data_IF_440487061186
#
_entry.id   IF_440487061186
#
_cell.length_a   1.000
_cell.length_b   1.000
_cell.length_c   1.000
_cell.angle_alpha   90.00
_cell.angle_beta   90.00
_cell.angle_gamma   90.00
#
_symmetry.space_group_name_H-M   'P 1'
#
loop_
_entity.id
_entity.type
_entity.pdbx_description
1 polymer ?
#
# COMPACT_ATOMS: atom_id res chain seq x y z
N UNK A 1 -43.76 13.78 -54.05
CA UNK A 1 -43.90 13.85 -52.08
C UNK A 1 -42.44 14.36 -51.70
N UNK A 2 -42.37 15.64 -51.23
CA UNK A 2 -42.80 16.68 -50.39
C UNK A 2 -42.33 15.68 -48.51
N UNK A 3 -40.78 16.58 -49.00
CA UNK A 3 -41.02 17.67 -47.78
C UNK A 3 -40.82 16.45 -46.05
N UNK A 4 -39.93 17.50 -45.24
CA UNK A 4 -39.27 16.55 -44.09
C UNK A 4 -39.72 17.20 -42.60
N UNK A 5 -38.87 16.89 -41.32
CA UNK A 5 -38.93 17.45 -40.51
C UNK A 5 -37.42 16.49 -39.37
N UNK A 6 -36.41 17.19 -39.36
CA UNK A 6 -35.65 18.19 -38.53
C UNK A 6 -36.54 18.62 -37.13
N UNK A 7 -35.65 17.70 -36.09
CA UNK A 7 -35.73 18.17 -34.67
C UNK A 7 -34.06 17.97 -34.12
N UNK A 8 -34.00 18.81 -32.68
CA UNK A 8 -32.97 20.04 -32.74
C UNK A 8 -31.67 19.46 -32.03
N UNK A 9 -30.93 20.29 -32.19
CA UNK A 9 -29.72 20.26 -31.70
C UNK A 9 -29.60 21.15 -30.36
N UNK A 10 -29.59 20.27 -29.26
CA UNK A 10 -29.63 21.44 -27.62
C UNK A 10 -28.31 21.45 -27.96
N UNK A 11 -28.25 23.14 -27.05
CA UNK A 11 -27.12 24.41 -27.31
C UNK A 11 -25.76 23.82 -26.27
N UNK A 12 -24.93 24.16 -26.50
CA UNK A 12 -23.58 24.78 -26.12
C UNK A 12 -24.50 25.67 -24.86
N UNK A 13 -23.83 25.35 -23.48
CA UNK A 13 -23.74 26.55 -22.82
C UNK A 13 -22.27 26.87 -21.92
N UNK A 14 -21.53 27.27 -22.43
CA UNK A 14 -19.98 27.53 -22.24
C UNK A 14 -20.11 28.54 -21.01
N UNK A 15 -20.34 27.90 -19.86
CA UNK A 15 -19.73 28.95 -18.56
C UNK A 15 -18.39 28.97 -18.52
N UNK A 16 -17.98 29.95 -19.16
CA UNK A 16 -16.32 30.38 -18.82
C UNK A 16 -16.34 31.32 -17.23
N UNK A 17 -16.02 30.09 -16.32
CA UNK A 17 -15.50 30.89 -14.80
C UNK A 17 -13.84 31.30 -14.86
N UNK A 18 -13.85 32.57 -14.83
CA UNK A 18 -12.20 32.70 -14.88
C UNK A 18 -12.05 32.55 -13.13
N UNK A 19 -11.45 31.83 -12.80
CA UNK A 19 -10.77 31.94 -11.70
C UNK A 19 -9.51 32.19 -11.15
N UNK A 20 -8.86 33.21 -10.86
CA UNK A 20 -7.67 33.76 -10.61
C UNK A 20 -6.60 33.20 -10.12
N UNK A 21 -5.63 33.66 -10.91
CA UNK A 21 -4.37 32.87 -10.49
C UNK A 21 -3.90 33.37 -8.40
N UNK A 22 -4.16 32.71 -7.71
CA UNK A 22 -3.65 32.73 -6.18
C UNK A 22 -1.98 32.38 -6.33
N UNK A 23 -0.93 33.32 -6.57
CA UNK A 23 0.19 33.72 -6.21
C UNK A 23 0.58 32.89 -4.57
N UNK A 24 1.00 31.93 -4.87
CA UNK A 24 1.91 30.55 -3.88
C UNK A 24 3.35 31.45 -4.11
N UNK A 25 3.70 32.27 -3.01
CA UNK A 25 4.77 32.23 -2.83
C UNK A 25 6.09 31.14 -2.12
N UNK A 26 6.82 30.89 -3.34
CA UNK A 26 8.22 30.07 -3.08
C UNK A 26 8.82 30.50 -1.70
N UNK A 27 9.31 30.07 -0.53
CA UNK A 27 10.03 30.70 0.20
C UNK A 27 10.98 29.72 0.31
N UNK A 28 12.54 29.54 -0.95
CA UNK A 28 13.66 28.98 -0.88
C UNK A 28 14.48 28.98 0.17
N UNK A 29 14.62 28.46 1.48
CA UNK A 29 15.24 28.31 2.76
C UNK A 29 16.92 27.50 2.48
N UNK A 30 17.56 28.68 1.28
CA UNK A 30 19.00 27.43 1.34
C UNK A 30 19.58 27.77 2.58
N UNK A 31 19.33 25.86 3.29
CA UNK A 31 21.04 25.76 4.47
C UNK A 31 21.71 25.57 3.61
N UNK A 32 23.08 26.38 4.30
CA UNK A 32 24.41 26.33 3.78
C UNK A 32 25.24 24.96 5.20
N UNK A 33 25.52 24.01 4.38
CA UNK A 33 26.60 23.68 5.35
C UNK A 33 27.35 24.40 5.43
N UNK A 34 28.32 23.92 6.45
CA UNK A 34 29.72 24.25 6.92
C UNK A 34 30.52 22.80 6.90
N UNK A 35 31.49 23.22 6.14
CA UNK A 35 32.51 22.37 6.46
C UNK A 35 33.44 21.97 7.90
N UNK A 36 33.74 21.00 8.16
CA UNK A 36 34.62 20.75 9.32
C UNK A 36 35.56 21.35 8.80
N UNK A 37 36.45 22.13 10.09
CA UNK A 37 37.91 22.49 9.77
C UNK A 37 38.52 22.17 11.02
N UNK A 38 39.41 21.66 11.30
CA UNK A 38 40.61 21.23 11.47
C UNK A 38 41.13 21.38 13.19
N UNK A 39 40.75 20.44 14.36
CA UNK A 39 41.27 20.20 15.35
C UNK A 39 42.98 20.66 15.59
N UNK A 40 43.42 21.87 16.25
CA UNK A 40 44.19 21.60 16.84
C UNK A 40 44.53 21.43 18.58
N UNK A 41 44.96 20.43 19.70
CA UNK A 41 45.49 20.42 20.54
C UNK A 41 45.97 21.96 20.71
N UNK A 42 45.76 22.59 22.18
CA UNK A 42 46.72 22.78 23.23
C UNK A 42 46.10 22.96 24.82
N UNK A 43 46.70 22.68 25.83
CA UNK A 43 45.91 22.94 27.00
C UNK A 43 45.95 24.87 27.39
N UNK A 44 45.39 25.04 28.56
CA UNK A 44 45.98 25.71 29.59
C UNK A 44 44.77 25.86 30.65
N UNK A 45 44.85 25.87 32.00
CA UNK A 45 44.15 26.17 33.24
C UNK A 45 44.18 27.72 33.36
N UNK A 46 43.46 27.86 33.59
CA UNK A 46 42.77 28.83 35.34
C UNK A 46 41.93 29.63 35.44
N UNK A 47 41.34 29.46 37.14
CA UNK A 47 40.68 30.56 37.42
C UNK A 47 39.26 30.54 37.44
N UNK A 48 38.44 29.02 37.65
CA UNK A 48 36.57 30.31 37.41
C UNK A 48 36.14 30.65 39.00
N UNK A 49 35.99 31.75 39.05
CA UNK A 49 35.25 32.74 40.28
C UNK A 49 33.88 31.73 40.66
N UNK A 50 33.99 32.12 41.64
CA UNK A 50 32.81 31.34 43.49
C UNK A 50 31.11 31.75 42.44
N UNK A 51 30.87 30.73 42.13
CA UNK A 51 29.16 30.36 41.72
C UNK A 51 28.36 31.27 43.26
N UNK A 52 27.28 32.33 42.90
CA UNK A 52 26.29 33.20 43.67
C UNK A 52 25.81 31.71 44.26
N UNK A 53 25.62 31.73 45.46
CA UNK A 53 24.45 30.61 46.33
C UNK A 53 23.23 31.30 46.01
N UNK A 54 22.89 30.70 45.20
CA UNK A 54 20.81 30.50 44.57
C UNK A 54 20.04 30.59 46.15
N UNK A 55 19.49 31.35 46.49
CA UNK A 55 18.39 31.09 47.28
C UNK A 55 17.19 29.98 46.90
N UNK A 56 16.94 29.28 48.06
CA UNK A 56 16.30 28.04 47.06
C UNK A 56 14.85 28.88 47.19
N UNK A 57 14.41 28.45 45.78
CA UNK A 57 12.79 29.16 45.69
C UNK A 57 11.71 28.24 46.28
N UNK A 58 10.48 29.04 46.59
CA UNK A 58 9.87 28.98 47.40
C UNK A 58 9.32 27.38 47.10
N UNK A 59 9.13 26.24 47.83
CA UNK A 59 8.25 24.69 47.49
C UNK A 59 6.81 25.09 46.51
N UNK A 60 6.55 24.87 45.52
CA UNK A 60 4.84 24.81 45.44
C UNK A 60 4.12 24.22 46.34
N UNK A 61 3.12 24.84 46.80
CA UNK A 61 2.33 24.36 47.73
C UNK A 61 1.27 23.44 46.47
N UNK A 62 1.41 22.12 46.99
CA UNK A 62 0.66 21.01 46.20
C UNK A 62 -1.43 21.34 46.57
N UNK A 63 -2.11 21.84 45.35
CA UNK A 63 -2.99 21.76 45.81
C UNK A 63 -3.35 20.31 45.70
N UNK A 64 -4.64 20.35 46.60
CA UNK A 64 -4.89 18.66 46.82
C UNK A 64 -6.04 18.15 45.55
N UNK A 65 -5.77 17.53 45.04
CA UNK A 65 -6.58 16.89 43.77
C UNK A 65 -7.84 16.63 44.18
N UNK A 66 -9.25 16.86 43.52
CA UNK A 66 -10.06 16.57 43.96
C UNK A 66 -10.57 14.90 43.72
N UNK A 67 -11.19 14.12 45.13
CA UNK A 67 -11.52 13.13 45.37
C UNK A 67 -12.15 12.94 43.80
N UNK A 68 -12.48 11.97 42.58
CA UNK A 68 -13.37 12.15 42.10
C UNK A 68 -14.55 10.96 42.89
N UNK A 69 -15.50 11.43 42.22
CA UNK A 69 -17.15 11.23 42.35
C UNK A 69 -17.38 9.68 42.00
N UNK A 70 -17.93 8.63 42.60
CA UNK A 70 -18.12 7.52 42.18
C UNK A 70 -19.29 7.97 40.98
N UNK A 71 -18.53 7.64 40.05
CA UNK A 71 -19.28 6.95 38.64
C UNK A 71 -20.57 6.08 38.84
N UNK A 72 -21.85 6.06 38.49
CA UNK A 72 -23.18 5.62 38.91
C UNK A 72 -23.17 4.31 38.13
N UNK A 73 -23.14 2.77 38.59
CA UNK A 73 -22.85 1.97 38.10
C UNK A 73 -23.72 1.43 36.95
N UNK A 74 -23.52 1.30 35.57
CA UNK A 74 -24.09 1.29 34.48
C UNK A 74 -25.19 0.17 34.52
N UNK A 75 -26.57 -0.12 34.44
CA UNK A 75 -27.70 -0.91 34.32
C UNK A 75 -27.07 -1.67 33.23
N UNK A 76 -26.93 -2.79 33.32
CA UNK A 76 -26.90 -4.01 32.10
C UNK A 76 -27.72 -3.99 31.44
N UNK A 77 -27.57 -3.76 30.26
CA UNK A 77 -27.68 -3.48 28.93
C UNK A 77 -28.06 -5.47 28.61
N UNK A 78 -29.32 -5.52 28.52
CA UNK A 78 -29.03 -7.11 28.49
C UNK A 78 -28.91 -7.88 27.40
N UNK A 79 -27.96 -8.77 27.12
CA UNK A 79 -26.93 -9.14 26.09
C UNK A 79 -28.17 -9.24 24.46
N UNK A 80 -27.22 -9.29 23.85
CA UNK A 80 -28.15 -9.04 22.60
C UNK A 80 -28.08 -10.15 21.91
N UNK A 81 -29.49 -10.99 21.50
CA UNK A 81 -29.68 -12.52 21.07
C UNK A 81 -28.46 -12.78 20.15
N UNK A 82 -27.80 -13.84 19.87
CA UNK A 82 -26.91 -14.33 18.70
C UNK A 82 -27.65 -13.97 17.94
N UNK A 83 -26.93 -13.40 16.78
CA UNK A 83 -27.44 -13.13 15.52
C UNK A 83 -27.52 -14.70 14.34
N UNK A 84 -28.04 -15.07 14.29
CA UNK A 84 -28.33 -16.22 13.35
C UNK A 84 -26.94 -16.61 12.90
N UNK A 85 -26.08 -17.69 12.89
CA UNK A 85 -25.03 -17.94 12.51
C UNK A 85 -25.47 -17.40 10.64
N UNK A 86 -24.57 -16.44 10.22
CA UNK A 86 -24.43 -16.13 8.67
C UNK A 86 -24.72 -17.84 7.86
N UNK A 87 -25.89 -17.54 7.23
CA UNK A 87 -25.91 -19.21 6.16
C UNK A 87 -24.48 -18.86 5.33
N UNK A 88 -23.75 -19.74 4.67
CA UNK A 88 -22.73 -19.81 3.85
C UNK A 88 -23.42 -19.06 2.46
N UNK A 89 -23.16 -17.97 2.18
CA UNK A 89 -23.42 -17.52 1.41
C UNK A 89 -23.10 -18.72 -0.13
N UNK A 90 -23.74 -19.00 -1.01
CA UNK A 90 -23.19 -20.03 -1.74
C UNK A 90 -22.63 -18.81 -2.68
N UNK A 91 -21.51 -18.98 -2.69
CA UNK A 91 -20.43 -18.10 -3.54
C UNK A 91 -21.34 -18.16 -4.88
N UNK A 92 -21.10 -17.03 -5.90
CA UNK A 92 -21.39 -17.46 -7.05
C UNK A 92 -20.57 -18.26 -7.27
N UNK A 93 -21.11 -19.76 -8.22
CA UNK A 93 -20.15 -20.49 -8.53
C UNK A 93 -19.51 -19.66 -9.95
N UNK A 94 -18.49 -19.18 -10.28
CA UNK A 94 -18.27 -18.14 -11.48
C UNK A 94 -18.00 -19.60 -12.47
N UNK A 95 -18.98 -19.56 -13.51
CA UNK A 95 -18.95 -20.32 -14.43
C UNK A 95 -17.59 -20.47 -14.89
N UNK A 96 -17.41 -21.78 -14.95
CA UNK A 96 -15.27 -21.96 -15.15
C UNK A 96 -14.79 -21.25 -16.40
N UNK A 97 -14.49 -19.89 -16.19
CA UNK A 97 -13.16 -19.83 -16.80
C UNK A 97 -11.99 -20.54 -16.41
N UNK A 98 -11.96 -21.72 -16.46
CA UNK A 98 -11.16 -22.55 -17.09
C UNK A 98 -9.86 -21.89 -18.04
N UNK A 99 -8.97 -20.87 -17.45
CA UNK A 99 -8.23 -20.26 -17.93
C UNK A 99 -7.32 -21.46 -18.50
N UNK A 100 -7.58 -22.00 -19.41
CA UNK A 100 -6.50 -23.11 -20.61
C UNK A 100 -5.44 -22.05 -20.67
N UNK A 101 -4.45 -22.03 -19.94
CA UNK A 101 -2.64 -21.95 -19.45
C UNK A 101 -2.13 -21.85 -21.10
N UNK A 102 -2.48 -20.87 -22.10
CA UNK A 102 -1.58 -21.05 -23.44
C UNK A 102 -0.35 -20.13 -22.81
N UNK A 103 1.11 -21.11 -23.51
CA UNK A 103 1.84 -21.04 -22.93
C UNK A 103 2.24 -19.24 -23.20
N UNK A 104 1.81 -18.57 -23.48
CA UNK A 104 2.15 -16.76 -23.36
C UNK A 104 1.73 -16.51 -22.07
N UNK A 105 2.41 -15.33 -21.85
CA UNK A 105 2.01 -14.19 -20.92
C UNK A 105 0.76 -14.22 -21.47
N UNK A 106 -1.08 -13.91 -21.06
CA UNK A 106 -1.49 -13.52 -21.70
C UNK A 106 -0.97 -12.12 -22.12
N UNK A 107 -1.84 -11.35 -23.24
CA UNK A 107 -1.12 -10.32 -23.89
C UNK A 107 -1.66 -9.31 -22.94
N UNK A 108 -2.39 -9.20 -21.42
CA UNK A 108 -2.82 -8.89 -20.74
C UNK A 108 -1.61 -8.80 -19.70
N UNK A 109 -1.07 -9.27 -19.33
CA UNK A 109 0.01 -8.90 -18.49
C UNK A 109 0.73 -7.78 -17.78
N UNK A 110 0.58 -7.53 -16.84
CA UNK A 110 1.69 -6.07 -16.43
C UNK A 110 3.12 -6.60 -17.02
N UNK A 111 3.93 -5.78 -17.94
CA UNK A 111 5.19 -6.24 -18.00
C UNK A 111 6.12 -5.82 -17.57
N UNK A 112 5.97 -4.76 -16.11
CA UNK A 112 6.60 -4.11 -14.90
C UNK A 112 6.60 -5.50 -13.95
N UNK A 113 5.40 -6.09 -13.86
CA UNK A 113 5.61 -7.39 -12.95
C UNK A 113 6.77 -8.74 -13.23
N UNK A 114 7.48 -8.77 -14.70
CA UNK A 114 8.35 -9.39 -15.14
C UNK A 114 9.50 -8.76 -14.76
N UNK A 115 9.74 -7.30 -14.30
CA UNK A 115 11.02 -6.62 -13.77
C UNK A 115 10.84 -6.18 -12.82
N UNK A 116 10.35 -6.79 -11.85
CA UNK A 116 10.96 -6.10 -10.68
C UNK A 116 12.50 -7.13 -9.81
N UNK A 117 12.94 -5.73 -9.98
CA UNK A 117 13.81 -5.61 -9.04
C UNK A 117 13.55 -5.83 -7.47
N UNK A 118 14.55 -5.96 -6.70
CA UNK A 118 14.70 -6.29 -5.27
C UNK A 118 15.08 -4.86 -5.03
N UNK A 119 14.15 -4.16 -4.37
CA UNK A 119 14.02 -2.58 -3.95
C UNK A 119 14.55 -2.73 -3.02
N UNK A 120 15.84 -1.50 -2.49
CA UNK A 120 16.33 -1.67 -1.03
C UNK A 120 15.53 -0.73 -0.48
N UNK A 121 14.58 0.00 -0.89
CA UNK A 121 13.56 1.74 -0.01
C UNK A 121 12.32 0.37 -0.30
N UNK A 122 11.46 1.28 0.94
CA UNK A 122 10.28 0.66 1.16
C UNK A 122 8.50 1.58 1.16
N UNK A 123 8.18 0.91 0.44
CA UNK A 123 6.34 1.91 0.58
C UNK A 123 6.05 2.51 1.77
N UNK A 124 5.64 3.55 1.86
CA UNK A 124 5.38 3.93 3.31
C UNK A 124 4.27 4.49 3.19
N UNK A 125 3.35 5.09 4.68
CA UNK A 125 2.06 5.77 4.62
C UNK A 125 2.68 7.54 3.81
N UNK A 126 1.86 7.56 2.98
CA UNK A 126 1.83 8.77 2.00
C UNK A 126 2.56 9.28 1.15
N UNK A 127 3.09 7.89 1.20
CA UNK A 127 3.92 7.76 -0.95
C UNK A 127 2.82 7.69 -1.37
N UNK A 128 3.55 8.65 -2.66
CA UNK A 128 2.88 9.01 -3.76
C UNK A 128 2.91 7.57 -5.02
N UNK A 129 2.15 6.93 -5.27
CA UNK A 129 2.60 5.72 -6.06
C UNK A 129 1.54 5.49 -7.26
N UNK A 130 2.36 5.13 -8.43
CA UNK A 130 1.52 5.21 -9.88
C UNK A 130 1.30 3.44 -9.90
N UNK A 131 0.18 3.08 -10.77
CA UNK A 131 -0.39 2.01 -11.29
C UNK A 131 -0.13 1.84 -12.97
N UNK A 132 -0.35 1.04 -13.68
CA UNK A 132 -1.37 0.75 -14.95
C UNK A 132 -2.48 0.80 -14.95
N UNK A 133 -3.61 1.34 -15.41
CA UNK A 133 -4.88 1.58 -15.97
C UNK A 133 -5.20 0.37 -16.05
N UNK A 134 -4.50 -0.16 -17.20
CA UNK A 134 -5.22 -1.17 -18.08
C UNK A 134 -4.85 -2.88 -17.50
N UNK A 135 -4.09 -2.60 -16.17
CA UNK A 135 -3.45 -3.79 -15.85
C UNK A 135 -4.49 -4.45 -14.09
N UNK A 136 -5.67 -3.35 -13.65
CA UNK A 136 -6.11 -3.04 -13.02
C UNK A 136 -7.06 -4.49 -12.55
N UNK A 137 -7.69 -4.99 -13.67
CA UNK A 137 -8.66 -6.61 -14.23
C UNK A 137 -8.06 -7.51 -14.21
N UNK A 138 -7.22 -7.16 -15.32
CA UNK A 138 -6.27 -8.55 -15.96
C UNK A 138 -5.73 -9.82 -15.43
N UNK A 139 -5.30 -9.82 -14.02
CA UNK A 139 -4.45 -10.53 -13.47
C UNK A 139 -5.30 -10.84 -12.42
N UNK A 140 -6.48 -11.55 -12.20
CA UNK A 140 -6.87 -12.36 -11.09
C UNK A 140 -6.00 -13.21 -10.48
N UNK A 141 -6.07 -13.70 -9.16
CA UNK A 141 -4.93 -14.94 -8.97
C UNK A 141 -6.33 -14.93 -7.27
N UNK A 142 -5.96 -16.87 -7.13
CA UNK A 142 -6.64 -16.95 -6.07
C UNK A 142 -6.09 -17.25 -4.79
N UNK A 143 -5.72 -16.24 -3.72
CA UNK A 143 -5.34 -16.65 -2.60
C UNK A 143 -6.46 -17.48 -1.23
N UNK A 144 -5.48 -18.69 -1.12
CA UNK A 144 -5.72 -19.96 -0.17
C UNK A 144 -5.11 -19.82 0.92
N UNK A 145 -5.83 -19.27 2.21
CA UNK A 145 -5.47 -19.87 3.53
C UNK A 145 -6.54 -20.27 4.60
N UNK A 146 -6.13 -20.42 5.88
CA UNK A 146 -6.89 -21.73 6.69
C UNK A 146 -7.02 -20.69 8.05
N UNK A 147 -8.45 -20.46 8.61
CA UNK A 147 -8.85 -20.08 9.74
C UNK A 147 -9.71 -21.15 10.76
N UNK A 148 -9.10 -21.28 11.76
CA UNK A 148 -9.43 -22.50 12.74
C UNK A 148 -10.47 -23.60 12.20
N UNK A 149 -9.75 -24.52 10.97
CA UNK A 149 -9.92 -25.22 10.60
C UNK A 149 -10.80 -25.22 9.31
N UNK A 150 -11.25 -24.06 9.30
CA UNK A 150 -11.72 -23.95 7.74
C UNK A 150 -11.11 -23.43 6.83
N UNK A 151 -10.90 -23.76 5.46
CA UNK A 151 -10.28 -23.46 4.26
C UNK A 151 -10.91 -22.10 3.96
N UNK A 152 -10.69 -20.85 3.60
CA UNK A 152 -10.53 -19.82 3.12
C UNK A 152 -9.68 -19.47 2.14
N UNK A 153 -10.32 -18.49 0.87
CA UNK A 153 -9.83 -18.13 -0.29
C UNK A 153 -10.70 -16.97 -0.93
N UNK A 154 -9.80 -15.82 -1.41
CA UNK A 154 -10.11 -14.80 -2.09
C UNK A 154 -9.74 -14.40 -3.59
N UNK A 155 -10.43 -13.72 -4.22
CA UNK A 155 -9.64 -13.60 -5.75
C UNK A 155 -8.85 -12.06 -5.22
N UNK A 156 -7.58 -11.76 -6.11
CA UNK A 156 -7.21 -11.24 -6.20
C UNK A 156 -6.47 -10.47 -7.13
N UNK A 157 -6.68 -9.14 -7.41
CA UNK A 157 -5.90 -8.82 -8.80
C UNK A 157 -4.20 -7.95 -8.46
N UNK A 158 -3.37 -8.82 -9.08
CA UNK A 158 -1.95 -8.33 -8.59
C UNK A 158 -1.59 -7.28 -9.86
N UNK A 159 -0.86 -6.07 -9.22
CA UNK A 159 0.01 -4.97 -10.26
C UNK A 159 1.21 -4.81 -9.40
N UNK A 160 2.06 -4.33 -10.79
CA UNK A 160 2.85 -3.81 -10.12
C UNK A 160 2.48 -2.06 -10.12
N UNK A 161 3.22 -1.19 -8.95
CA UNK A 161 3.29 -0.39 -8.71
C UNK A 161 4.31 0.40 -9.05
N UNK A 162 4.74 1.63 -9.20
CA UNK A 162 5.78 2.46 -8.78
C UNK A 162 5.77 3.34 -7.66
N UNK A 163 6.83 3.39 -6.97
CA UNK A 163 6.71 4.44 -5.61
C UNK A 163 7.24 5.46 -6.52
N UNK A 164 6.65 6.62 -6.38
CA UNK A 164 7.25 8.29 -7.17
C UNK A 164 7.72 9.44 -6.17
N UNK A 165 7.65 8.92 -4.81
CA UNK A 165 8.14 9.68 -3.81
C UNK A 165 9.30 9.32 -3.68
N UNK A 166 10.11 8.19 -4.11
CA UNK A 166 11.32 7.50 -3.71
C UNK A 166 12.04 8.02 -4.81
N UNK A 167 13.64 7.91 -5.27
CA UNK A 167 14.52 8.82 -6.05
C UNK A 167 14.38 7.28 -6.61
N UNK A 168 14.78 7.15 -7.80
CA UNK A 168 15.38 5.72 -8.80
C UNK A 168 13.48 5.37 -9.35
N UNK A 169 12.47 5.75 -8.59
CA UNK A 169 11.02 5.14 -8.79
C UNK A 169 10.84 3.79 -8.25
N UNK A 170 11.32 3.16 -7.41
CA UNK A 170 11.29 1.81 -7.12
C UNK A 170 9.81 0.84 -7.64
N UNK A 171 9.92 -0.05 -7.90
CA UNK A 171 8.57 -0.97 -8.39
C UNK A 171 8.18 -1.73 -7.54
N UNK A 172 7.06 -2.39 -7.01
CA UNK A 172 6.54 -2.87 -6.27
C UNK A 172 5.53 -3.65 -6.76
N UNK A 173 5.11 -5.23 -5.67
CA UNK A 173 3.81 -5.49 -5.82
C UNK A 173 2.78 -4.99 -4.83
N UNK A 174 1.52 -5.07 -6.04
CA UNK A 174 0.01 -4.43 -5.06
C UNK A 174 -1.02 -5.79 -5.51
N UNK A 175 -1.62 -5.87 -4.15
CA UNK A 175 -2.53 -6.94 -4.58
C UNK A 175 -4.01 -6.35 -4.42
N UNK A 176 -5.30 -5.75 -4.92
CA UNK A 176 -6.15 -5.15 -4.46
C UNK A 176 -7.49 -6.91 -4.20
N UNK A 177 -7.88 -7.04 -3.42
CA UNK A 177 -9.05 -7.96 -3.53
C UNK A 177 -10.21 -7.53 -4.38
N UNK A 178 -10.65 -8.31 -4.77
CA UNK A 178 -12.14 -8.20 -6.06
C UNK A 178 -13.08 -7.55 -5.54
N UNK A 179 -13.24 -7.90 -4.11
CA UNK A 179 -14.69 -6.69 -3.87
C UNK A 179 -14.28 -5.64 -3.13
N UNK A 180 -12.78 -5.25 -3.43
CA UNK A 180 -12.08 -4.05 -3.18
C UNK A 180 -11.81 -3.00 -4.25
N UNK A 181 -11.76 -3.83 -5.19
CA UNK A 181 -11.14 -2.56 -6.59
C UNK A 181 -11.99 -1.49 -6.87
N UNK A 182 -13.35 -1.34 -6.70
CA UNK A 182 -14.16 -0.10 -6.85
C UNK A 182 -13.57 0.86 -6.07
N UNK A 183 -13.35 0.29 -4.78
CA UNK A 183 -12.88 0.94 -3.65
C UNK A 183 -11.49 1.27 -4.24
N UNK A 184 -10.60 0.49 -4.20
CA UNK A 184 -9.18 1.32 -5.00
C UNK A 184 -8.93 2.43 -6.61
N UNK A 185 -9.95 1.81 -7.50
CA UNK A 185 -10.23 2.91 -8.52
C UNK A 185 -10.87 4.49 -7.63
N UNK A 186 -11.73 4.44 -7.07
CA UNK A 186 -11.76 5.90 -6.15
C UNK A 186 -10.90 6.21 -5.41
N UNK A 187 -9.73 5.50 -5.04
CA UNK A 187 -8.54 6.16 -4.26
C UNK A 187 -7.49 6.90 -5.30
N UNK A 188 -7.97 6.54 -6.64
CA UNK A 188 -6.74 6.54 -7.79
C UNK A 188 -6.77 8.20 -8.57
N UNK A 189 -6.47 8.86 -9.26
CA UNK A 189 -6.28 10.00 -9.80
C UNK A 189 -5.83 9.62 -11.32
N UNK A 190 -7.02 9.68 -12.16
CA UNK A 190 -6.39 9.31 -13.83
C UNK A 190 -5.13 10.10 -14.03
N UNK A 191 -4.08 9.65 -14.57
CA UNK A 191 -3.35 10.20 -15.64
C UNK A 191 -2.91 9.46 -16.64
N UNK A 192 -3.56 9.75 -18.05
CA UNK A 192 -3.46 8.83 -19.06
C UNK A 192 -3.63 7.30 -19.28
N UNK A 193 -2.66 6.52 -19.25
CA UNK A 193 -2.59 5.11 -19.44
C UNK A 193 -1.91 4.73 -17.69
N UNK A 194 -2.01 5.69 -16.56
CA UNK A 194 -1.28 5.64 -15.55
C UNK A 194 -2.89 6.12 -14.76
N UNK A 195 -2.78 5.36 -13.16
CA UNK A 195 -3.49 6.12 -11.73
C UNK A 195 -2.56 5.97 -11.14
N UNK A 196 -2.68 7.22 -10.45
CA UNK A 196 -1.93 7.72 -9.41
C UNK A 196 -2.91 7.46 -7.60
N UNK A 197 -2.37 6.98 -6.80
CA UNK A 197 -2.83 6.78 -5.90
C UNK A 197 -1.92 7.32 -4.39
N UNK A 198 -2.03 7.46 -3.48
CA UNK A 198 -1.78 7.91 -1.85
C UNK A 198 -1.63 6.47 -1.19
N UNK A 199 -0.54 5.82 -1.03
CA UNK A 199 -0.57 4.95 0.30
C UNK A 199 -1.26 4.97 1.66
N UNK A 200 -2.23 4.80 2.04
CA UNK A 200 -3.05 5.45 2.95
C UNK A 200 -3.16 4.56 4.43
N UNK A 201 -3.88 4.61 5.34
CA UNK A 201 -3.86 3.64 6.35
C UNK A 201 -5.21 2.51 6.44
N UNK A 202 -5.47 2.77 4.87
CA UNK A 202 -6.64 0.98 4.49
C UNK A 202 -5.74 -0.01 3.66
N UNK A 203 -4.50 0.36 3.15
CA UNK A 203 -3.23 -0.89 3.14
C UNK A 203 -2.93 -1.25 3.95
N UNK A 204 -2.94 -2.53 4.12
CA UNK A 204 -1.97 -3.47 4.87
C UNK A 204 -0.79 -3.71 3.84
N UNK A 205 0.90 -4.05 4.37
CA UNK A 205 1.85 -4.90 3.57
C UNK A 205 2.48 -5.71 4.29
N UNK A 206 3.36 -6.62 3.37
CA UNK A 206 3.88 -7.61 3.75
C UNK A 206 5.40 -7.47 3.52
N UNK A 207 6.40 -7.82 3.69
CA UNK A 207 7.80 -7.25 3.38
C UNK A 207 8.53 -8.70 3.96
N UNK A 208 9.77 -8.52 2.73
CA UNK A 208 10.37 -10.20 3.19
C UNK A 208 11.20 -10.07 4.61
N UNK A 209 12.00 -9.22 5.33
CA UNK A 209 12.11 -8.81 6.40
C UNK A 209 12.03 -7.77 7.05
N UNK A 210 12.15 -8.00 8.20
CA UNK A 210 12.55 -6.81 9.12
C UNK A 210 12.74 -5.35 9.36
N UNK A 211 13.44 -4.95 8.11
CA UNK A 211 14.04 -3.77 7.34
C UNK A 211 13.07 -3.44 6.58
N UNK A 212 11.98 -4.11 6.15
CA UNK A 212 10.81 -3.91 5.17
C UNK A 212 11.15 -3.74 3.64
N UNK A 213 12.52 -4.73 3.38
CA UNK A 213 12.52 -4.86 1.67
C UNK A 213 11.48 -5.54 1.34
N UNK A 214 11.73 -4.88 -0.19
CA UNK A 214 10.93 -5.88 -1.14
C UNK A 214 8.84 -5.70 -0.23
N UNK A 215 8.92 -4.57 0.56
CA UNK A 215 7.82 -4.29 0.94
C UNK A 215 6.40 -4.26 -0.20
N UNK A 216 5.66 -5.13 -0.18
CA UNK A 216 4.43 -4.85 -1.24
C UNK A 216 2.73 -4.67 -0.48
N UNK A 217 1.60 -4.00 -1.25
CA UNK A 217 1.15 -3.60 -0.87
C UNK A 217 -0.26 -4.51 -0.95
N UNK A 218 -1.03 -4.77 0.19
CA UNK A 218 -2.41 -5.27 -0.28
C UNK A 218 -3.70 -4.61 0.67
N UNK A 219 -4.67 -4.28 -0.79
CA UNK A 219 -5.97 -3.81 -0.47
C UNK A 219 -7.26 -4.79 0.10
N UNK A 220 -7.80 -5.09 1.02
CA UNK A 220 -9.03 -5.55 1.01
C UNK A 220 -9.51 -4.92 2.52
N UNK A 221 -10.28 -5.97 2.70
CA UNK A 221 -10.87 -5.64 4.04
C UNK A 221 -9.81 -6.10 5.61
N UNK A 222 -10.71 -5.36 6.50
CA UNK A 222 -9.58 -4.76 7.59
C UNK A 222 -10.09 -5.79 8.39
N UNK A 223 -10.97 -7.28 8.12
CA UNK A 223 -11.24 -8.80 9.00
C UNK A 223 -9.90 -9.09 8.75
N UNK A 224 -9.39 -9.14 7.75
CA UNK A 224 -8.36 -10.16 7.00
C UNK A 224 -7.03 -9.92 7.48
N UNK A 225 -6.65 -9.24 8.04
CA UNK A 225 -5.32 -8.59 8.74
C UNK A 225 -4.75 -10.39 9.03
N UNK A 226 -5.15 -11.21 9.57
CA UNK A 226 -4.72 -12.45 10.02
C UNK A 226 -4.25 -13.12 8.60
N UNK A 227 -4.91 -12.64 7.21
CA UNK A 227 -4.16 -13.97 6.37
C UNK A 227 -2.11 -13.34 6.33
N UNK A 228 -1.73 -14.61 6.55
CA UNK A 228 -0.11 -14.78 6.17
C UNK A 228 0.54 -13.91 5.04
N UNK A 229 1.59 -12.93 5.04
CA UNK A 229 1.99 -12.68 3.91
C UNK A 229 2.60 -13.50 2.76
N UNK A 230 3.10 -14.68 3.53
CA UNK A 230 3.36 -15.63 2.45
C UNK A 230 2.03 -16.45 1.60
N UNK A 231 0.76 -16.47 1.99
CA UNK A 231 -0.18 -16.81 0.54
C UNK A 231 -0.02 -15.87 -0.51
N UNK A 232 0.32 -14.79 -0.39
CA UNK A 232 0.48 -13.52 -1.42
C UNK A 232 1.67 -14.18 -2.43
N UNK A 233 2.87 -14.40 -1.83
CA UNK A 233 3.76 -14.66 -2.64
C UNK A 233 3.71 -15.74 -3.24
N UNK A 234 2.93 -17.06 -2.05
CA UNK A 234 3.01 -18.03 -3.33
C UNK A 234 2.08 -18.71 -4.01
N UNK A 235 0.90 -17.69 -3.71
CA UNK A 235 0.09 -17.18 -4.96
C UNK A 235 0.74 -16.72 -6.61
N UNK A 236 1.36 -15.65 -6.19
CA UNK A 236 1.96 -15.06 -7.25
C UNK A 236 3.18 -16.03 -7.73
N UNK A 237 4.28 -16.56 -6.94
CA UNK A 237 5.04 -18.01 -7.63
C UNK A 237 4.49 -19.20 -8.08
N UNK A 238 3.13 -19.49 -7.72
CA UNK A 238 2.48 -20.86 -8.43
C UNK A 238 1.99 -20.03 -10.03
N UNK A 239 1.30 -18.53 -10.03
CA UNK A 239 0.90 -18.46 -11.23
C UNK A 239 2.20 -17.90 -12.01
N UNK A 240 3.11 -17.25 -11.63
CA UNK A 240 4.33 -17.02 -12.24
C UNK A 240 5.51 -18.57 -12.61
N UNK A 241 5.65 -19.33 -11.77
CA UNK A 241 5.90 -20.64 -12.21
C UNK A 241 5.35 -21.24 -13.26
N UNK A 242 4.08 -21.45 -13.23
CA UNK A 242 3.40 -21.88 -14.89
C UNK A 242 3.58 -20.93 -15.77
N UNK A 243 3.61 -19.38 -15.81
CA UNK A 243 3.71 -18.65 -16.66
C UNK A 243 5.82 -18.92 -17.45
N UNK A 244 6.73 -18.82 -16.14
CA UNK A 244 7.99 -19.24 -16.68
C UNK A 244 8.32 -20.79 -17.16
N UNK A 245 7.54 -21.39 -16.48
CA UNK A 245 7.64 -23.12 -17.24
C UNK A 245 7.01 -23.02 -18.82
N UNK A 246 6.07 -22.13 -19.13
CA UNK A 246 5.88 -21.98 -20.01
C UNK A 246 7.09 -21.09 -21.09
N UNK A 247 7.53 -19.80 -20.47
CA UNK A 247 8.35 -19.56 -21.48
C UNK A 247 10.18 -19.84 -21.58
N UNK A 248 10.45 -20.99 -20.55
CA UNK A 248 11.50 -21.46 -20.62
C UNK A 248 11.51 -22.53 -21.68
N UNK A 249 9.78 -23.23 -22.16
CA UNK A 249 9.88 -23.70 -23.34
C UNK A 249 9.64 -23.06 -24.70
N UNK A 250 9.77 -21.70 -24.47
CA UNK A 250 9.53 -20.56 -25.88
C UNK A 250 10.67 -20.16 -26.01
N UNK A 251 12.11 -19.83 -25.24
CA UNK A 251 13.04 -18.64 -25.18
C UNK A 251 14.23 -19.63 -24.43
N UNK A 252 14.82 -20.03 -25.19
CA UNK A 252 16.96 -21.02 -25.02
C UNK A 252 17.43 -19.27 -24.11
N UNK A 253 17.54 -19.42 -22.91
CA UNK A 253 18.45 -18.78 -22.18
C UNK A 253 17.52 -17.51 -21.59
N UNK A 254 16.49 -17.97 -20.64
CA UNK A 254 15.81 -16.80 -19.50
C UNK A 254 17.27 -16.62 -18.36
N UNK A 255 16.80 -15.41 -18.36
CA UNK A 255 17.92 -14.89 -16.98
C UNK A 255 17.59 -15.43 -15.44
N UNK A 256 18.73 -16.26 -15.31
CA UNK A 256 18.60 -16.88 -13.77
C UNK A 256 18.19 -15.82 -12.61
N UNK A 257 19.11 -14.71 -12.87
CA UNK A 257 18.70 -13.54 -11.80
C UNK A 257 17.58 -13.25 -11.48
N UNK A 258 16.58 -13.24 -11.97
CA UNK A 258 15.25 -13.60 -11.37
C UNK A 258 14.76 -14.18 -10.76
N UNK A 259 15.03 -15.27 -10.74
CA UNK A 259 14.91 -16.68 -9.88
C UNK A 259 15.24 -16.07 -8.65
N UNK A 260 16.35 -15.61 -8.96
CA UNK A 260 17.27 -15.28 -7.68
C UNK A 260 16.50 -14.59 -6.76
N UNK A 261 16.52 -13.33 -7.17
CA UNK A 261 15.87 -12.31 -6.32
C UNK A 261 14.07 -12.49 -5.60
N UNK A 262 13.21 -13.60 -6.87
CA UNK A 262 12.25 -14.09 -6.36
C UNK A 262 12.29 -15.40 -5.22
N UNK A 263 13.50 -15.88 -4.75
CA UNK A 263 14.25 -16.80 -4.25
C UNK A 263 14.27 -16.18 -3.09
N UNK A 264 15.07 -15.37 -2.67
CA UNK A 264 15.23 -14.25 -1.78
C UNK A 264 14.04 -13.62 -1.05
N UNK A 265 13.01 -13.60 -1.52
CA UNK A 265 11.70 -13.35 -1.02
C UNK A 265 10.66 -14.42 -0.52
N UNK A 266 11.52 -15.81 -0.30
CA UNK A 266 11.07 -16.60 0.35
C UNK A 266 11.49 -16.98 1.32
N UNK A 267 12.06 -16.04 2.52
CA UNK A 267 12.02 -15.97 3.50
C UNK A 267 11.48 -15.69 4.55
N UNK A 268 10.08 -15.05 3.93
CA UNK A 268 8.85 -14.52 4.76
C UNK A 268 7.86 -15.79 5.58
N UNK A 269 8.46 -16.99 5.88
CA UNK A 269 7.46 -18.20 6.22
C UNK A 269 6.91 -17.32 7.56
N UNK A 270 5.80 -16.94 7.38
CA UNK A 270 5.09 -16.60 8.77
C UNK A 270 3.81 -16.00 8.96
N UNK A 271 4.59 -14.91 8.89
CA UNK A 271 4.04 -13.67 9.47
C UNK A 271 2.89 -12.99 8.86
N UNK A 272 2.00 -12.23 9.41
CA UNK A 272 0.82 -12.00 9.33
C UNK A 272 1.17 -10.82 8.13
N UNK A 273 -0.02 -10.21 7.73
CA UNK A 273 0.28 -8.43 7.27
C UNK A 273 0.08 -7.63 8.24
N UNK A 274 1.18 -6.68 7.69
CA UNK A 274 1.20 -5.47 8.81
C UNK A 274 0.06 -4.49 8.74
N UNK A 275 -0.02 -3.76 9.12
CA UNK A 275 -1.03 -2.10 9.07
C UNK A 275 0.30 -1.39 9.29
N UNK A 276 0.01 0.43 8.64
CA UNK A 276 0.55 1.15 8.52
C UNK A 276 0.49 1.84 9.75
#
# INVERSE_FOLDING_TARGET
MSRPSDTPVPAEDTTTAEESPLTTTTTTSTTTEPTPTEEPTVAAAENAPSSPVLNPAPSPTITPVPVPVPTPASAQVPAPTPAPAPTPANGPSNPGHEVTVGASLPDNADPDLANMQSAPATANLGDTCKVRTKYEDQLPMLVQWSRKLKNLHGTYYQMAFTNTTIAGNPKYFLFVADDHLDRFRSLCTPDGEWSTFQVTADFQYGQADKTGKNRFLVLHSAELSYINQHRFVRASWKKWGTMAASMLNLVPGAPKNQIDALMDTIGMFGDALHKF
#
